data_IF_528090074397
#
_entry.id   IF_528090074397
#
_cell.length_a   1.000
_cell.length_b   1.000
_cell.length_c   1.000
_cell.angle_alpha   90.00
_cell.angle_beta   90.00
_cell.angle_gamma   90.00
#
_symmetry.space_group_name_H-M   'P 1'
#
loop_
_entity.id
_entity.type
_entity.pdbx_description
1 polymer ?
#
# COMPACT_ATOMS: atom_id res chain seq x y z
N UNK A 1 -48.89 16.38 -1.31
CA UNK A 1 -48.44 14.63 -1.22
C UNK A 1 -47.26 14.11 -1.28
N UNK A 2 -46.01 14.77 -0.81
CA UNK A 2 -45.01 14.24 0.14
C UNK A 2 -45.00 13.49 1.42
N UNK A 3 -45.57 14.59 2.34
CA UNK A 3 -45.59 14.64 3.48
C UNK A 3 -46.87 13.30 3.83
N UNK A 4 -47.65 13.28 3.52
CA UNK A 4 -48.71 11.69 3.47
C UNK A 4 -47.95 10.58 3.28
N UNK A 5 -47.12 10.58 2.18
CA UNK A 5 -46.30 9.26 1.88
C UNK A 5 -45.05 8.85 2.52
N UNK A 6 -44.61 9.95 3.45
CA UNK A 6 -43.29 9.75 4.36
C UNK A 6 -43.63 9.07 5.33
N UNK A 7 -44.65 8.41 5.96
CA UNK A 7 -44.93 7.44 7.05
C UNK A 7 -44.57 6.19 5.91
N UNK A 8 -45.12 6.15 4.94
CA UNK A 8 -45.19 4.89 4.13
C UNK A 8 -43.77 4.73 3.18
N UNK A 9 -43.03 5.38 3.78
CA UNK A 9 -41.52 5.30 3.03
C UNK A 9 -40.43 5.54 3.98
N UNK A 10 -40.72 5.62 4.79
CA UNK A 10 -39.75 5.88 6.46
C UNK A 10 -38.74 4.95 6.22
N UNK A 11 -39.49 3.65 6.26
CA UNK A 11 -38.93 2.42 6.12
C UNK A 11 -37.63 2.00 5.22
N UNK A 12 -38.07 2.49 4.07
CA UNK A 12 -37.20 2.24 2.65
C UNK A 12 -35.89 3.88 2.93
N UNK A 13 -36.30 4.28 3.68
CA UNK A 13 -35.46 5.97 3.82
C UNK A 13 -34.02 5.24 4.65
N UNK A 14 -35.15 4.70 5.77
CA UNK A 14 -33.82 4.26 6.68
C UNK A 14 -32.92 2.76 6.18
N UNK A 15 -33.54 2.53 5.64
CA UNK A 15 -33.03 1.17 4.66
C UNK A 15 -31.70 1.89 4.06
N UNK A 16 -32.05 3.02 2.99
CA UNK A 16 -31.13 3.15 2.45
C UNK A 16 -30.29 4.25 2.87
N UNK A 17 -30.11 4.47 3.57
CA UNK A 17 -29.82 5.56 4.65
C UNK A 17 -28.53 4.53 5.45
N UNK A 18 -28.81 3.16 5.92
CA UNK A 18 -28.10 2.61 6.24
C UNK A 18 -26.97 1.85 5.44
N UNK A 19 -27.53 1.56 4.69
CA UNK A 19 -26.91 0.96 2.88
C UNK A 19 -26.03 2.18 2.42
N UNK A 20 -25.87 3.46 2.34
CA UNK A 20 -25.23 4.25 2.23
C UNK A 20 -24.23 4.22 3.15
N UNK A 21 -24.05 4.16 4.52
CA UNK A 21 -23.12 4.47 5.24
C UNK A 21 -22.22 2.90 4.94
N UNK A 22 -22.79 2.03 4.87
CA UNK A 22 -21.76 0.65 5.02
C UNK A 22 -21.22 0.63 3.63
N UNK A 23 -22.07 1.19 2.26
CA UNK A 23 -21.49 1.35 0.87
C UNK A 23 -20.09 2.12 1.03
N UNK A 24 -20.83 3.31 1.72
CA UNK A 24 -19.43 4.78 1.80
C UNK A 24 -18.30 3.60 2.19
N UNK A 25 -18.44 3.19 3.59
CA UNK A 25 -17.46 2.29 4.08
C UNK A 25 -16.85 1.84 3.19
N UNK A 26 -17.21 0.92 2.29
CA UNK A 26 -16.80 -0.52 1.48
C UNK A 26 -15.58 0.48 0.36
N UNK A 27 -16.44 1.42 -0.05
CA UNK A 27 -16.00 2.31 -1.11
C UNK A 27 -15.23 2.97 -1.04
N UNK A 28 -14.80 3.46 0.48
CA UNK A 28 -13.58 3.66 1.05
C UNK A 28 -12.11 3.42 1.38
N UNK A 29 -12.47 1.76 2.10
CA UNK A 29 -12.00 0.56 2.49
C UNK A 29 -10.98 0.31 0.66
N UNK A 30 -11.90 -0.41 -0.11
CA UNK A 30 -11.32 -0.50 -1.28
C UNK A 30 -10.34 0.12 -2.01
N UNK A 31 -11.26 1.37 -2.02
CA UNK A 31 -10.27 3.30 -2.50
C UNK A 31 -8.92 3.01 -1.83
N UNK A 32 -8.90 3.02 -0.31
CA UNK A 32 -7.69 2.95 0.03
C UNK A 32 -7.12 1.84 -0.09
N UNK A 33 -7.22 0.86 -0.05
CA UNK A 33 -6.71 -1.03 -0.51
C UNK A 33 -6.07 -0.45 -1.55
N UNK A 34 -6.64 0.07 -2.42
CA UNK A 34 -6.03 -0.21 -4.55
C UNK A 34 -5.03 1.02 -4.32
N UNK A 35 -5.53 1.68 -3.98
CA UNK A 35 -4.39 3.26 -3.73
C UNK A 35 -3.00 3.03 -3.27
N UNK A 36 -3.09 2.22 -2.24
CA UNK A 36 -1.81 1.75 -1.23
C UNK A 36 -1.14 0.85 -2.46
N UNK A 37 -2.08 -0.17 -2.81
CA UNK A 37 -1.35 -1.21 -3.68
C UNK A 37 -0.66 -0.86 -4.68
N UNK A 38 -1.20 -0.19 -5.47
CA UNK A 38 -0.61 0.85 -6.53
C UNK A 38 0.14 1.96 -6.75
N UNK A 39 0.39 2.74 -5.60
CA UNK A 39 1.04 3.39 -5.14
C UNK A 39 1.98 2.72 -5.65
N UNK A 40 3.43 4.16 -6.50
CA UNK A 40 5.01 3.59 -6.86
C UNK A 40 5.34 3.12 -4.93
N UNK A 41 6.12 1.90 -4.88
CA UNK A 41 7.61 2.16 -4.53
C UNK A 41 8.51 3.13 -3.96
N UNK A 42 8.98 3.66 -5.01
CA UNK A 42 9.95 4.73 -5.01
C UNK A 42 11.24 4.33 -5.49
N UNK A 43 11.29 2.44 -5.67
CA UNK A 43 12.30 1.49 -6.25
C UNK A 43 11.61 0.57 -7.46
N UNK A 44 12.60 -0.36 -7.78
CA UNK A 44 12.49 -1.21 -8.62
C UNK A 44 13.21 -2.64 -8.17
N UNK A 45 12.22 -3.90 -7.89
CA UNK A 45 12.60 -4.66 -7.70
C UNK A 45 12.72 -6.12 -8.54
N UNK A 46 12.06 -5.59 -10.04
CA UNK A 46 12.27 -6.34 -11.51
C UNK A 46 13.85 -6.23 -11.74
N UNK A 47 13.90 -7.83 -12.09
CA UNK A 47 15.62 -8.43 -12.43
C UNK A 47 16.34 -8.32 -10.76
N UNK A 48 15.91 -7.81 -9.86
CA UNK A 48 16.79 -7.95 -8.18
C UNK A 48 16.88 -9.27 -7.96
N UNK A 49 18.04 -9.92 -7.71
CA UNK A 49 17.91 -11.20 -6.49
C UNK A 49 18.43 -10.88 -5.50
N UNK A 50 18.23 -11.96 -4.47
CA UNK A 50 19.06 -11.96 -2.98
C UNK A 50 19.99 -13.35 -3.05
N UNK A 51 20.96 -12.94 -2.29
CA UNK A 51 22.29 -14.35 -2.29
C UNK A 51 21.40 -14.93 -0.75
N UNK A 52 21.02 -16.14 -0.70
CA UNK A 52 20.84 -17.05 0.45
C UNK A 52 21.99 -17.41 0.83
N UNK A 53 22.50 -17.71 1.32
CA UNK A 53 24.22 -17.91 1.87
C UNK A 53 24.15 -18.94 3.59
N UNK A 54 24.79 -19.83 3.24
CA UNK A 54 24.97 -20.91 4.60
C UNK A 54 26.56 -21.09 4.89
N UNK A 55 26.94 -21.27 5.95
CA UNK A 55 27.66 -21.58 6.76
C UNK A 55 28.37 -22.85 6.68
N UNK A 56 28.99 -23.42 6.26
CA UNK A 56 29.34 -25.09 6.80
C UNK A 56 30.49 -25.46 7.02
N UNK A 57 30.54 -26.17 8.09
CA UNK A 57 31.73 -26.70 8.86
C UNK A 57 32.64 -25.36 9.66
N UNK A 58 33.91 -26.20 9.52
CA UNK A 58 34.85 -25.20 9.89
C UNK A 58 35.35 -24.16 8.70
N UNK A 59 36.11 -23.25 8.90
CA UNK A 59 36.97 -22.57 8.17
C UNK A 59 38.22 -23.06 7.74
N UNK A 60 38.37 -23.03 6.83
CA UNK A 60 40.00 -23.94 5.71
C UNK A 60 40.72 -23.32 6.40
N UNK A 61 40.75 -21.71 6.53
CA UNK A 61 41.51 -20.36 6.63
C UNK A 61 41.10 -19.81 7.71
N UNK A 62 41.80 -19.72 9.07
CA UNK A 62 40.96 -19.62 10.10
C UNK A 62 41.80 -17.56 10.00
N UNK A 63 42.51 -17.33 9.26
CA UNK A 63 42.83 -15.74 8.87
C UNK A 63 41.91 -15.53 8.41
N UNK A 64 40.69 -16.05 7.81
CA UNK A 64 40.04 -15.20 7.10
C UNK A 64 38.77 -14.83 7.84
N UNK A 65 38.61 -13.43 8.09
CA UNK A 65 37.39 -13.30 8.89
C UNK A 65 36.17 -12.85 7.86
N UNK A 66 34.63 -13.26 8.77
CA UNK A 66 33.50 -13.47 7.80
C UNK A 66 33.47 -12.27 7.13
N UNK A 67 33.48 -11.42 7.30
CA UNK A 67 33.68 -10.32 6.09
C UNK A 67 34.54 -10.08 5.10
N UNK A 68 35.71 -11.08 5.40
CA UNK A 68 36.62 -10.83 3.72
C UNK A 68 35.68 -12.05 2.83
N UNK A 69 34.86 -13.07 3.65
CA UNK A 69 34.55 -14.36 2.70
C UNK A 69 33.52 -13.41 2.02
N UNK A 70 32.12 -12.52 2.79
CA UNK A 70 31.39 -11.82 2.12
C UNK A 70 31.72 -10.48 1.42
N UNK A 71 32.66 -10.13 1.46
CA UNK A 71 33.57 -9.07 0.70
C UNK A 71 34.01 -9.97 -0.93
N UNK A 72 34.55 -11.65 -0.34
CA UNK A 72 35.14 -12.12 -1.32
C UNK A 72 34.34 -12.12 -2.53
N UNK A 73 32.88 -12.72 -1.65
CA UNK A 73 31.57 -12.96 -2.90
C UNK A 73 31.30 -11.96 -3.81
N UNK A 74 31.38 -10.61 -2.71
CA UNK A 74 30.55 -9.72 -3.59
C UNK A 74 31.67 -9.13 -4.71
N UNK A 75 33.09 -9.07 -4.61
CA UNK A 75 33.63 -9.14 -5.11
C UNK A 75 33.55 -9.95 -6.58
N UNK A 76 33.86 -11.06 -6.43
CA UNK A 76 33.16 -12.12 -7.23
C UNK A 76 32.26 -11.88 -8.08
N UNK A 77 31.06 -11.90 -7.60
CA UNK A 77 29.75 -11.37 -8.26
C UNK A 77 29.31 -10.45 -8.84
N UNK A 78 30.17 -9.11 -8.88
CA UNK A 78 30.14 -7.74 -9.73
C UNK A 78 31.25 -7.96 -10.95
N UNK A 79 31.98 -9.15 -11.05
CA UNK A 79 33.06 -9.71 -12.19
C UNK A 79 31.58 -10.71 -12.96
N UNK A 80 30.98 -11.59 -12.30
CA UNK A 80 30.09 -12.24 -13.62
C UNK A 80 29.35 -11.17 -14.69
N UNK A 81 29.53 -11.58 -15.47
CA UNK A 81 28.77 -10.53 -17.19
C UNK A 81 27.47 -10.63 -17.23
N UNK A 82 26.44 -11.28 -16.60
CA UNK A 82 25.80 -11.12 -16.05
C UNK A 82 24.63 -10.12 -15.03
N UNK A 83 25.82 -9.97 -14.11
CA UNK A 83 25.23 -8.98 -12.89
C UNK A 83 25.47 -7.36 -13.78
N UNK A 84 24.64 -6.38 -13.59
CA UNK A 84 24.60 -5.23 -13.66
C UNK A 84 25.31 -4.56 -13.03
N UNK A 85 25.00 -4.51 -11.50
CA UNK A 85 25.01 -4.00 -10.36
C UNK A 85 25.24 -4.68 -8.98
N UNK A 86 26.22 -4.89 -7.78
CA UNK A 86 25.79 -5.76 -6.52
C UNK A 86 25.94 -5.01 -5.72
N UNK A 87 25.42 -5.35 -4.09
CA UNK A 87 26.06 -4.58 -3.30
C UNK A 87 25.46 -5.05 -2.08
N UNK A 88 26.65 -5.02 -0.87
CA UNK A 88 26.12 -5.63 0.19
C UNK A 88 25.57 -4.74 1.15
N UNK A 89 24.36 -4.73 2.23
CA UNK A 89 24.02 -4.47 2.89
C UNK A 89 24.12 -5.10 4.55
N UNK A 90 23.76 -4.25 5.38
CA UNK A 90 23.48 -4.75 7.14
C UNK A 90 22.22 -4.01 7.19
N UNK A 91 21.33 -5.57 7.88
CA UNK A 91 20.20 -5.49 8.57
C UNK A 91 19.08 -3.90 7.78
N UNK A 92 19.22 -4.19 6.06
CA UNK A 92 19.01 -2.61 5.44
C UNK A 92 18.49 -3.39 4.47
N UNK A 93 17.76 -3.79 3.91
CA UNK A 93 17.18 -4.83 2.92
C UNK A 93 15.39 -4.58 3.17
N UNK A 94 15.05 -3.62 2.32
CA UNK A 94 13.77 -3.69 2.24
C UNK A 94 12.47 -5.15 2.26
N UNK A 95 11.56 -5.03 2.86
CA UNK A 95 10.93 -6.47 2.76
C UNK A 95 11.64 -7.67 3.27
N UNK A 96 12.43 -7.28 4.59
CA UNK A 96 13.23 -8.13 5.13
C UNK A 96 12.76 -8.42 6.51
N UNK A 97 12.09 -7.42 7.11
CA UNK A 97 11.49 -7.93 8.15
C UNK A 97 12.75 -7.56 9.55
N UNK A 98 13.86 -7.19 8.84
CA UNK A 98 14.96 -6.38 9.38
C UNK A 98 15.49 -5.18 9.67
N UNK A 99 14.99 -4.25 10.40
CA UNK A 99 15.73 -3.49 10.02
C UNK A 99 16.26 -2.46 11.40
N UNK A 100 17.79 -1.60 11.37
CA UNK A 100 17.95 -0.48 12.21
C UNK A 100 17.30 0.53 12.15
N UNK A 101 17.01 0.59 13.69
CA UNK A 101 16.70 2.05 14.18
C UNK A 101 17.59 2.77 14.92
N UNK A 102 17.16 4.24 14.47
CA UNK A 102 17.69 5.24 15.50
C UNK A 102 16.91 6.74 15.75
N UNK A 103 17.02 7.18 16.46
CA UNK A 103 16.09 8.80 16.45
C UNK A 103 17.48 9.46 16.22
N UNK A 104 17.16 10.45 14.81
CA UNK A 104 17.76 11.60 14.80
C UNK A 104 17.03 13.11 15.18
N UNK A 105 17.82 14.13 15.41
CA UNK A 105 17.36 14.83 15.83
C UNK A 105 18.45 16.55 15.13
N UNK A 106 17.17 17.20 15.64
CA UNK A 106 18.02 18.89 15.49
C UNK A 106 18.13 20.05 16.67
N UNK A 107 19.17 19.97 16.64
CA UNK A 107 18.88 20.33 18.15
C UNK A 107 18.79 20.04 20.12
N UNK A 108 18.77 18.86 19.46
CA UNK A 108 18.43 17.57 20.32
C UNK A 108 16.63 18.14 21.16
N UNK A 109 16.05 18.52 20.27
CA UNK A 109 14.80 19.18 20.22
C UNK A 109 13.93 18.47 19.80
N UNK A 110 13.72 18.50 18.28
CA UNK A 110 13.35 17.63 17.25
C UNK A 110 13.83 16.51 16.93
N UNK A 111 13.40 15.44 17.43
CA UNK A 111 13.38 14.23 16.71
C UNK A 111 12.77 13.52 16.02
N UNK A 112 13.61 12.66 14.89
CA UNK A 112 12.53 11.65 14.41
C UNK A 112 13.02 10.29 14.29
N UNK A 113 12.27 9.62 15.07
CA UNK A 113 12.75 7.88 14.77
C UNK A 113 12.87 7.33 13.15
N UNK A 114 13.93 7.10 12.64
CA UNK A 114 14.55 6.80 11.27
C UNK A 114 14.85 5.82 11.57
N UNK A 115 14.44 4.93 10.27
CA UNK A 115 15.28 3.42 9.76
C UNK A 115 16.58 3.81 9.32
N UNK A 116 17.45 2.86 9.52
CA UNK A 116 19.01 3.42 8.62
C UNK A 116 19.27 2.67 8.02
N UNK A 117 19.89 2.34 6.72
CA UNK A 117 20.16 2.05 5.24
C UNK A 117 21.64 1.68 5.93
N UNK A 118 22.25 0.59 6.27
CA UNK A 118 23.66 0.32 6.08
C UNK A 118 24.13 -0.35 4.35
N UNK A 119 24.63 0.58 3.53
CA UNK A 119 24.81 0.06 2.52
C UNK A 119 26.20 0.30 1.67
N UNK A 120 26.73 -0.76 1.17
CA UNK A 120 27.54 -0.37 -0.12
C UNK A 120 27.61 0.39 -1.14
N UNK A 121 28.12 1.45 -1.95
CA UNK A 121 27.44 2.36 -2.81
C UNK A 121 26.95 1.68 -4.39
N UNK A 122 26.93 0.39 -4.46
CA UNK A 122 25.98 -0.09 -5.13
C UNK A 122 24.43 -0.33 -4.89
N UNK A 123 23.85 0.27 -3.64
CA UNK A 123 22.90 -0.18 -3.21
C UNK A 123 21.61 0.57 -4.09
N UNK A 124 21.41 1.92 -4.20
CA UNK A 124 20.62 2.49 -4.75
C UNK A 124 20.45 2.18 -6.59
N UNK A 125 21.38 2.09 -6.88
CA UNK A 125 21.60 1.77 -8.16
C UNK A 125 20.82 -0.09 -8.70
N UNK A 126 21.33 -1.00 -7.21
CA UNK A 126 20.47 -2.35 -7.62
C UNK A 126 18.73 -2.00 -7.57
N UNK A 127 18.49 -1.46 -6.79
CA UNK A 127 16.97 -0.48 -6.53
C UNK A 127 16.44 0.30 -7.24
N UNK A 128 17.60 0.90 -8.02
CA UNK A 128 17.02 2.08 -8.96
C UNK A 128 16.45 3.17 -8.10
N UNK A 129 16.77 3.28 -7.08
CA UNK A 129 16.73 4.45 -6.25
C UNK A 129 16.80 5.90 -6.72
N UNK A 130 15.41 6.74 -6.45
CA UNK A 130 15.73 8.45 -7.25
C UNK A 130 16.71 8.94 -6.18
N UNK A 131 17.96 9.13 -6.53
CA UNK A 131 19.01 10.38 -6.14
C UNK A 131 18.84 11.62 -6.39
N UNK A 132 19.66 12.84 -5.52
CA UNK A 132 19.40 13.87 -5.78
C UNK A 132 20.46 14.12 -6.75
N UNK A 133 20.47 14.68 -8.23
CA UNK A 133 21.29 15.09 -8.86
C UNK A 133 22.59 15.86 -8.48
N UNK A 134 23.31 14.87 -9.08
CA UNK A 134 25.40 15.36 -8.64
C UNK A 134 25.74 15.10 -7.46
N UNK A 135 24.65 14.17 -6.56
CA UNK A 135 24.94 13.57 -4.93
C UNK A 135 24.89 11.81 -5.10
N UNK A 136 25.05 11.21 -5.70
CA UNK A 136 25.12 9.75 -5.99
C UNK A 136 25.45 9.27 -4.49
N UNK A 137 25.27 8.16 -3.93
CA UNK A 137 24.66 7.77 -3.09
C UNK A 137 26.00 6.92 -2.89
N UNK A 138 27.01 6.25 -4.13
CA UNK A 138 28.16 5.62 -3.64
C UNK A 138 29.16 6.71 -4.17
N UNK A 139 29.63 7.90 -4.10
CA UNK A 139 30.32 9.05 -4.21
C UNK A 139 30.23 9.56 -2.69
N UNK A 140 29.37 9.25 -1.86
CA UNK A 140 29.10 9.94 -0.40
C UNK A 140 30.61 9.43 0.20
N UNK A 141 30.92 10.56 1.46
CA UNK A 141 31.90 9.97 2.14
C UNK A 141 31.35 8.65 3.10
N UNK A 142 32.71 8.36 3.42
CA UNK A 142 32.26 7.49 4.05
C UNK A 142 32.66 7.39 5.75
N UNK A 143 31.94 7.43 6.86
CA UNK A 143 32.05 7.38 8.00
C UNK A 143 33.28 6.76 8.72
N UNK A 144 34.13 6.92 9.97
CA UNK A 144 35.29 6.39 10.27
C UNK A 144 34.76 5.25 11.08
N UNK A 145 33.20 5.74 12.02
CA UNK A 145 32.88 5.07 12.35
C UNK A 145 31.37 4.78 12.72
N UNK A 146 30.84 3.47 12.76
CA UNK A 146 29.45 2.81 13.04
C UNK A 146 28.15 3.94 14.00
N UNK A 147 28.90 4.13 15.43
CA UNK A 147 28.30 4.83 16.16
C UNK A 147 28.23 6.00 15.83
N UNK A 148 28.91 6.58 15.14
CA UNK A 148 29.14 8.36 14.68
C UNK A 148 28.90 8.42 13.09
N UNK A 149 28.04 7.51 12.54
CA UNK A 149 27.88 7.82 10.65
C UNK A 149 27.81 9.01 10.49
N UNK A 150 28.86 10.08 10.10
CA UNK A 150 29.19 11.51 10.56
C UNK A 150 28.45 11.67 9.01
N UNK A 151 28.13 11.32 8.04
CA UNK A 151 27.79 11.25 7.12
C UNK A 151 26.23 10.53 6.51
N UNK A 152 25.21 11.07 6.17
CA UNK A 152 24.15 11.08 5.68
C UNK A 152 23.39 11.28 4.32
N UNK A 153 22.84 9.98 3.95
CA UNK A 153 21.44 10.75 3.11
C UNK A 153 20.40 10.73 3.97
N UNK A 154 19.28 11.73 3.84
CA UNK A 154 18.15 11.13 3.84
C UNK A 154 17.01 11.17 3.05
N UNK A 155 15.70 10.04 3.32
CA UNK A 155 14.96 10.38 2.40
C UNK A 155 14.06 11.55 2.52
N UNK A 156 13.38 11.52 1.31
CA UNK A 156 12.25 13.09 1.39
C UNK A 156 11.65 13.00 2.46
N UNK A 157 10.95 11.59 2.56
CA UNK A 157 9.85 11.57 3.78
C UNK A 157 10.61 12.26 5.29
N UNK A 158 11.94 12.21 5.56
CA UNK A 158 12.56 12.54 6.55
C UNK A 158 12.76 14.29 6.26
N UNK A 159 13.36 14.42 5.39
CA UNK A 159 13.22 15.82 5.03
C UNK A 159 11.99 16.32 4.89
N UNK A 160 11.13 16.14 4.87
CA UNK A 160 9.82 16.73 4.70
C UNK A 160 9.18 16.64 6.45
N UNK A 161 9.45 15.94 6.76
CA UNK A 161 9.30 15.73 8.46
C UNK A 161 9.41 16.99 9.26
N UNK A 162 10.99 17.08 8.61
CA UNK A 162 12.37 18.56 9.76
C UNK A 162 11.53 19.71 8.76
N UNK A 163 11.07 20.01 7.63
CA UNK A 163 10.77 20.90 6.82
C UNK A 163 9.19 21.49 7.43
N UNK A 164 8.55 20.98 7.84
CA UNK A 164 7.58 21.11 8.58
C UNK A 164 7.32 21.40 9.84
N UNK A 165 8.46 21.09 10.56
CA UNK A 165 8.44 21.32 12.31
C UNK A 165 9.85 22.08 12.34
N UNK A 166 10.85 22.66 11.67
CA UNK A 166 11.74 23.43 11.36
C UNK A 166 12.23 24.44 10.58
N UNK A 167 11.80 25.52 11.17
CA UNK A 167 11.36 26.78 9.92
C UNK A 167 13.14 26.99 9.09
N UNK A 168 13.64 26.75 8.20
CA UNK A 168 14.52 27.17 7.78
C UNK A 168 14.95 25.56 6.97
N UNK A 169 14.63 24.68 7.58
CA UNK A 169 15.42 23.43 7.31
C UNK A 169 15.85 23.10 5.96
N UNK A 170 17.35 22.86 6.28
CA UNK A 170 17.66 22.93 4.78
C UNK A 170 18.96 21.40 4.98
N UNK A 171 19.58 21.09 3.98
CA UNK A 171 20.99 20.15 3.82
C UNK A 171 22.32 20.33 4.69
N UNK A 172 22.29 21.81 5.03
CA UNK A 172 23.04 22.48 6.17
C UNK A 172 22.96 22.35 7.50
N UNK A 173 21.65 22.28 7.39
CA UNK A 173 21.30 21.76 9.01
C UNK A 173 21.72 21.07 9.85
N UNK A 174 22.99 21.09 10.69
CA UNK A 174 23.30 20.55 11.55
C UNK A 174 22.10 19.46 12.10
N UNK A 175 22.21 18.35 12.21
CA UNK A 175 21.67 17.09 12.68
C UNK A 175 22.34 15.68 13.93
N UNK A 176 22.08 15.49 14.61
CA UNK A 176 22.45 14.70 15.76
C UNK A 176 21.82 13.28 15.91
N UNK A 177 22.73 12.29 16.31
CA UNK A 177 21.61 11.06 16.64
C UNK A 177 21.06 11.46 18.60
N UNK A 178 19.75 11.05 18.58
CA UNK A 178 19.43 11.61 19.84
C UNK A 178 19.59 11.17 21.04
N UNK A 179 20.09 12.32 21.83
CA UNK A 179 21.15 12.20 23.39
C UNK A 179 22.59 12.04 23.01
N UNK A 180 23.17 12.35 21.78
CA UNK A 180 24.79 12.37 21.69
C UNK A 180 24.81 13.51 20.80
N UNK A 181 25.09 14.76 21.28
CA UNK A 181 24.61 16.15 20.70
C UNK A 181 26.11 16.68 20.44
N UNK A 182 27.31 15.54 20.62
CA UNK A 182 28.66 15.75 20.59
C UNK A 182 29.16 15.09 19.14
N UNK A 183 28.32 14.21 18.78
CA UNK A 183 28.83 13.62 17.05
C UNK A 183 27.62 14.38 16.11
N UNK A 184 27.64 15.31 15.33
CA UNK A 184 26.86 15.76 14.82
C UNK A 184 27.10 15.40 12.93
N UNK A 185 25.77 15.12 12.75
CA UNK A 185 25.98 13.69 11.41
C UNK A 185 25.71 15.12 10.16
N UNK A 186 26.49 14.89 9.23
CA UNK A 186 26.44 15.54 7.78
C UNK A 186 25.39 15.09 6.77
N UNK A 187 24.69 16.35 6.80
CA UNK A 187 23.77 15.71 5.64
C UNK A 187 24.52 15.97 4.11
N UNK A 188 24.27 14.24 3.44
CA UNK A 188 25.35 14.51 1.68
C UNK A 188 24.72 14.59 0.49
N UNK A 189 22.80 14.58 0.76
CA UNK A 189 22.26 14.59 0.09
C UNK A 189 20.89 13.95 0.26
N UNK A 190 19.79 13.87 -0.51
CA UNK A 190 18.52 13.53 -0.33
C UNK A 190 18.22 12.14 -1.55
N UNK A 191 17.67 11.44 -1.02
CA UNK A 191 17.23 9.99 -1.83
C UNK A 191 15.23 10.56 -1.83
N UNK A 192 14.85 10.45 -2.80
CA UNK A 192 13.52 10.19 -3.46
C UNK A 192 12.84 9.32 -2.55
N UNK A 193 11.25 9.72 -2.08
CA UNK A 193 10.94 8.90 -1.23
C UNK A 193 10.33 7.45 -1.73
N UNK A 194 10.56 6.85 -0.93
CA UNK A 194 10.62 5.20 -1.11
C UNK A 194 9.33 4.84 0.24
N UNK A 195 8.59 3.43 -0.09
CA UNK A 195 7.89 2.50 1.06
C UNK A 195 9.11 1.41 1.55
N UNK A 196 8.70 1.00 2.63
CA UNK A 196 9.43 -0.24 3.06
C UNK A 196 8.82 -1.48 2.21
N UNK A 197 7.66 -1.37 2.11
CA UNK A 197 7.18 -2.41 1.42
C UNK A 197 5.83 -1.80 0.89
N UNK A 198 5.04 -2.48 0.04
CA UNK A 198 3.61 -2.18 -0.60
C UNK A 198 2.19 -2.04 0.22
N UNK A 199 2.19 -2.20 1.49
CA UNK A 199 1.32 -1.67 2.53
C UNK A 199 1.40 -0.79 3.30
N UNK A 200 2.92 -0.70 3.41
CA UNK A 200 3.98 0.32 4.55
C UNK A 200 3.31 1.83 4.05
N UNK A 201 3.47 3.07 5.40
CA UNK A 201 3.64 4.12 4.57
C UNK A 201 4.53 4.60 4.49
N UNK A 202 5.29 5.81 3.35
CA UNK A 202 6.27 6.69 3.73
C UNK A 202 7.12 6.66 4.83
N UNK A 203 8.54 5.72 4.46
CA UNK A 203 9.03 5.24 5.54
C UNK A 203 10.42 6.57 5.90
N UNK A 204 10.56 7.06 7.09
CA UNK A 204 11.42 7.98 6.95
C UNK A 204 12.67 7.18 7.54
N UNK A 205 13.85 7.29 6.32
CA UNK A 205 15.20 6.65 6.24
C UNK A 205 16.41 7.41 6.23
N UNK A 206 17.15 7.12 6.36
CA UNK A 206 18.80 7.81 6.27
C UNK A 206 19.32 6.70 6.20
N UNK A 207 20.23 6.98 4.29
CA UNK A 207 21.43 6.21 3.73
C UNK A 207 22.46 6.38 4.52
N UNK A 208 22.95 5.51 4.96
CA UNK A 208 24.83 5.80 5.36
C UNK A 208 25.54 4.84 4.55
N UNK A 209 26.65 5.19 3.86
CA UNK A 209 27.27 4.32 2.71
C UNK A 209 28.35 3.93 3.63
N UNK A 210 28.93 2.47 3.79
CA UNK A 210 29.71 1.81 3.94
C UNK A 210 30.67 1.07 3.37
N UNK A 211 32.07 1.34 3.62
CA UNK A 211 33.34 0.73 2.83
C UNK A 211 33.73 -1.15 3.26
N UNK A 212 34.68 -1.11 2.96
CA UNK A 212 35.61 -2.62 3.15
C UNK A 212 36.37 -2.78 4.59
N UNK A 213 36.27 -1.00 4.94
CA UNK A 213 37.02 -0.80 6.10
C UNK A 213 35.66 -1.42 7.53
N UNK A 214 34.82 -0.38 7.19
CA UNK A 214 33.68 -0.22 8.20
C UNK A 214 33.39 -2.15 7.93
N UNK A 215 32.75 -2.78 6.93
CA UNK A 215 32.10 -3.90 6.92
C UNK A 215 33.66 -4.71 7.74
N UNK A 216 34.40 -4.59 7.75
CA UNK A 216 35.59 -5.44 8.28
C UNK A 216 35.80 -5.04 9.90
N UNK A 217 35.05 -4.08 9.77
CA UNK A 217 35.28 -3.88 11.52
C UNK A 217 34.18 -3.90 12.34
N UNK A 218 33.13 -3.95 11.48
CA UNK A 218 31.66 -3.93 12.26
C UNK A 218 30.68 -5.08 11.80
N UNK A 219 31.03 -5.92 10.57
CA UNK A 219 30.17 -6.55 10.09
C UNK A 219 30.01 -8.37 11.18
N UNK A 220 29.04 -8.46 11.89
CA UNK A 220 29.16 -9.65 12.43
C UNK A 220 28.24 -10.79 11.18
N UNK A 221 28.79 -11.99 11.72
CA UNK A 221 28.06 -13.64 11.11
C UNK A 221 27.00 -13.15 11.07
N UNK A 222 25.96 -12.47 11.23
CA UNK A 222 24.07 -12.26 10.88
C UNK A 222 24.41 -11.17 10.61
N UNK A 223 23.12 -10.75 9.59
CA UNK A 223 22.84 -9.44 8.85
C UNK A 223 23.54 -8.81 7.91
N UNK A 224 24.16 -9.27 7.62
CA UNK A 224 24.99 -9.42 6.08
C UNK A 224 24.18 -9.49 5.23
N UNK A 225 23.82 -9.11 3.95
CA UNK A 225 22.71 -9.49 2.91
C UNK A 225 23.43 -8.83 1.84
N UNK A 226 23.68 -9.74 0.68
CA UNK A 226 24.21 -9.18 -0.71
C UNK A 226 22.94 -9.48 -1.30
N UNK A 227 23.00 -8.48 -2.39
CA UNK A 227 21.82 -8.13 -3.48
C UNK A 227 22.20 -7.66 -4.54
N UNK A 228 21.46 -7.91 -5.70
CA UNK A 228 22.66 -7.58 -6.91
C UNK A 228 21.31 -7.65 -8.14
N UNK A 229 21.65 -6.77 -9.06
CA UNK A 229 19.97 -6.43 -10.30
C UNK A 229 21.20 -7.36 -11.26
N UNK A 230 20.23 -8.14 -12.14
CA UNK A 230 20.85 -8.82 -13.29
C UNK A 230 20.66 -7.49 -14.66
N UNK A 231 21.41 -7.82 -15.70
CA UNK A 231 20.96 -7.24 -17.03
C UNK A 231 19.48 -7.88 -17.48
N UNK A 232 18.57 -7.41 -18.18
CA UNK A 232 17.43 -7.56 -18.66
C UNK A 232 17.50 -8.30 -19.93
N UNK A 233 18.62 -8.45 -20.33
CA UNK A 233 18.48 -9.37 -21.55
C UNK A 233 19.39 -10.43 -20.92
N UNK A 234 19.46 -10.85 -19.69
CA UNK A 234 20.37 -12.09 -19.35
C UNK A 234 19.14 -12.64 -18.11
N UNK A 235 18.39 -11.73 -18.09
CA UNK A 235 17.53 -12.47 -16.70
C UNK A 235 16.60 -13.00 -17.65
N UNK A 236 16.61 -14.58 -17.80
CA UNK A 236 15.39 -15.62 -18.08
C UNK A 236 14.97 -16.01 -16.53
N UNK A 237 13.78 -17.07 -17.32
CA UNK A 237 12.94 -17.57 -15.84
C UNK A 237 13.82 -18.72 -16.10
N UNK A 238 14.59 -19.12 -16.24
CA UNK A 238 16.12 -20.16 -15.86
C UNK A 238 16.72 -19.64 -14.94
N UNK A 239 16.95 -18.07 -14.93
CA UNK A 239 18.07 -17.85 -14.24
C UNK A 239 18.58 -18.30 -12.86
N UNK A 240 17.88 -18.63 -12.20
CA UNK A 240 17.91 -19.28 -10.73
C UNK A 240 18.77 -20.40 -11.22
N UNK A 241 18.22 -21.21 -11.78
CA UNK A 241 18.63 -22.54 -12.21
C UNK A 241 19.77 -22.60 -12.66
N UNK A 242 20.17 -21.86 -13.56
CA UNK A 242 21.35 -21.38 -14.35
C UNK A 242 22.68 -21.30 -13.00
N UNK A 243 22.26 -19.58 -12.73
CA UNK A 243 23.13 -18.90 -11.40
C UNK A 243 23.15 -20.47 -10.62
N UNK A 244 22.60 -21.24 -9.73
CA UNK A 244 22.96 -22.52 -9.05
C UNK A 244 23.91 -23.37 -9.27
N UNK A 245 23.71 -24.02 -10.60
CA UNK A 245 24.38 -24.28 -11.20
C UNK A 245 25.71 -24.11 -11.74
N UNK A 246 26.04 -23.00 -12.08
CA UNK A 246 27.02 -22.17 -13.35
C UNK A 246 28.05 -21.52 -12.29
N UNK A 247 26.97 -20.70 -11.71
CA UNK A 247 27.97 -19.44 -10.67
C UNK A 247 28.11 -19.51 -9.83
N UNK A 248 27.05 -19.82 -9.07
CA UNK A 248 26.97 -20.37 -7.36
C UNK A 248 28.58 -20.99 -6.66
N UNK A 249 28.61 -22.21 -7.73
CA UNK A 249 29.84 -22.95 -6.96
C UNK A 249 31.77 -21.82 -7.48
N UNK A 250 31.21 -20.77 -7.98
CA UNK A 250 32.47 -20.37 -8.41
C UNK A 250 32.88 -18.62 -6.96
N UNK A 251 31.13 -18.22 -6.60
CA UNK A 251 31.17 -17.51 -5.76
C UNK A 251 31.55 -18.05 -4.36
N UNK A 252 31.62 -19.31 -3.89
CA UNK A 252 31.98 -20.16 -2.57
C UNK A 252 32.96 -19.43 -2.58
N UNK A 253 32.86 -18.77 -0.93
CA UNK A 253 34.05 -18.60 -0.53
C UNK A 253 34.76 -19.20 1.01
N UNK A 254 35.70 -19.70 0.99
CA UNK A 254 36.27 -20.61 2.33
C UNK A 254 34.71 -22.16 3.10
N UNK A 255 34.06 -21.36 3.47
CA UNK A 255 33.53 -22.36 4.33
C UNK A 255 31.91 -21.41 4.57
N UNK A 256 31.79 -20.61 3.54
CA UNK A 256 30.61 -19.81 3.06
C UNK A 256 30.35 -19.99 1.70
N UNK A 257 29.05 -20.59 1.47
CA UNK A 257 28.52 -21.16 0.56
C UNK A 257 26.68 -20.62 -0.22
N UNK A 258 26.65 -20.44 -1.37
CA UNK A 258 25.82 -20.07 -1.89
C UNK A 258 24.50 -21.26 -1.65
N UNK A 259 23.40 -20.93 -0.51
CA UNK A 259 22.52 -22.04 -0.64
C UNK A 259 21.67 -21.52 -1.75
N UNK A 260 21.45 -20.51 -1.88
CA UNK A 260 20.25 -20.34 -2.92
C UNK A 260 20.05 -18.70 -3.57
N UNK A 261 19.80 -18.33 -4.84
CA UNK A 261 19.48 -17.57 -5.02
C UNK A 261 18.14 -16.78 -5.20
N UNK A 262 17.12 -15.90 -4.51
CA UNK A 262 15.73 -15.67 -4.57
C UNK A 262 15.75 -14.14 -5.45
N UNK A 263 14.58 -14.71 -6.86
CA UNK A 263 14.06 -13.19 -7.17
C UNK A 263 13.09 -12.37 -5.76
N UNK A 264 13.36 -11.02 -5.78
CA UNK A 264 13.36 -10.53 -4.81
C UNK A 264 11.62 -9.62 -5.31
N UNK A 265 11.05 -10.08 -6.05
CA UNK A 265 9.84 -10.80 -6.27
C UNK A 265 9.07 -11.40 -4.99
N UNK A 266 9.65 -12.80 -5.43
CA UNK A 266 9.46 -13.85 -4.40
C UNK A 266 10.25 -13.41 -2.76
N UNK A 267 10.74 -12.89 -2.35
CA UNK A 267 10.90 -12.00 -1.40
C UNK A 267 9.70 -11.01 -0.73
N UNK A 268 9.59 -10.38 -1.77
CA UNK A 268 8.18 -9.52 -1.59
C UNK A 268 6.96 -9.98 -1.38
N UNK A 269 6.35 -11.14 -1.94
CA UNK A 269 5.40 -11.87 -1.43
C UNK A 269 5.47 -12.83 -0.11
N UNK A 270 6.80 -13.37 -0.04
CA UNK A 270 6.64 -13.95 1.54
C UNK A 270 6.56 -12.80 2.28
N UNK A 271 7.56 -11.72 2.33
CA UNK A 271 7.77 -10.55 3.16
C UNK A 271 5.91 -10.43 3.51
N UNK A 272 4.73 -9.91 2.78
CA UNK A 272 3.58 -9.98 2.65
C UNK A 272 3.02 -11.06 3.46
N UNK A 273 3.24 -11.99 3.41
CA UNK A 273 2.23 -13.33 3.56
C UNK A 273 2.96 -13.21 5.37
N UNK A 274 4.16 -13.46 5.24
CA UNK A 274 4.39 -13.36 6.85
C UNK A 274 3.95 -12.20 7.62
N UNK A 275 3.70 -10.80 7.01
CA UNK A 275 3.23 -9.55 7.51
C UNK A 275 1.57 -9.50 7.91
N UNK A 276 0.72 -10.86 7.54
CA UNK A 276 -0.70 -11.11 7.05
C UNK A 276 -1.06 -9.94 6.10
N UNK A 277 -0.36 -9.22 5.37
CA UNK A 277 -0.86 -8.45 4.63
C UNK A 277 -1.76 -9.23 3.43
N UNK A 278 -1.90 -10.00 2.77
CA UNK A 278 -1.96 -10.78 1.75
C UNK A 278 -3.41 -11.66 2.56
N UNK A 279 -3.52 -12.39 3.69
CA UNK A 279 -4.79 -12.85 4.39
C UNK A 279 -5.68 -11.91 5.03
N UNK A 280 -5.36 -10.18 5.00
CA UNK A 280 -5.60 -9.42 5.92
C UNK A 280 -6.63 -8.75 4.18
N UNK A 281 -5.84 -8.41 2.91
CA UNK A 281 -6.66 -7.91 2.26
C UNK A 281 -7.65 -8.98 1.38
N UNK A 282 -6.93 -10.40 1.52
CA UNK A 282 -8.23 -11.62 1.00
C UNK A 282 -9.21 -11.62 2.02
N UNK A 283 -9.44 -11.63 3.05
CA UNK A 283 -10.40 -11.69 3.86
C UNK A 283 -11.35 -10.44 3.94
N UNK A 284 -10.65 -8.83 3.56
CA UNK A 284 -11.26 -7.65 3.36
C UNK A 284 -11.99 -7.93 2.44
N UNK A 285 -11.41 -8.19 1.04
CA UNK A 285 -11.86 -8.23 -0.20
C UNK A 285 -13.41 -9.37 -0.25
N UNK A 286 -13.64 -10.79 0.58
CA UNK A 286 -14.48 -11.19 0.53
C UNK A 286 -15.79 -10.94 1.62
N UNK A 287 -14.83 -10.17 2.56
CA UNK A 287 -15.93 -9.68 3.81
C UNK A 287 -16.78 -8.67 2.90
N UNK A 288 -15.72 -7.58 1.83
CA UNK A 288 -16.86 -6.85 1.14
C UNK A 288 -17.66 -6.89 -0.03
N UNK A 289 -17.23 -8.03 -0.77
CA UNK A 289 -17.86 -8.83 -1.69
C UNK A 289 -19.42 -9.18 -1.13
N UNK A 290 -19.46 -9.79 0.01
CA UNK A 290 -20.60 -10.73 0.57
C UNK A 290 -21.23 -9.71 1.31
N UNK A 291 -20.80 -8.40 1.78
CA UNK A 291 -21.81 -7.28 2.35
C UNK A 291 -22.41 -6.32 0.91
N UNK A 292 -21.84 -6.37 -0.24
CA UNK A 292 -22.25 -6.04 -1.33
C UNK A 292 -23.55 -6.81 -2.11
N UNK A 293 -23.07 -8.26 -2.12
CA UNK A 293 -24.55 -9.32 -2.47
C UNK A 293 -25.24 -9.14 -1.76
N UNK A 294 -25.56 -8.90 -0.41
CA UNK A 294 -26.42 -9.34 1.03
C UNK A 294 -27.01 -7.34 0.51
N UNK A 295 -26.46 -6.61 0.31
CA UNK A 295 -27.52 -4.67 0.11
C UNK A 295 -27.96 -5.33 -1.16
N UNK A 296 -27.39 -5.71 -2.38
CA UNK A 296 -27.80 -5.58 -3.99
C UNK A 296 -29.58 -6.55 -3.45
N UNK A 297 -29.26 -7.69 -2.53
CA UNK A 297 -30.82 -8.78 -2.20
C UNK A 297 -31.67 -8.24 -1.74
N UNK A 298 -31.18 -7.31 -0.81
CA UNK A 298 -31.87 -6.43 -0.01
C UNK A 298 -32.73 -5.44 -0.90
N UNK A 299 -32.04 -4.73 -1.23
CA UNK A 299 -32.52 -3.84 -2.26
C UNK A 299 -33.27 -3.93 -3.16
N UNK A 300 -33.17 -5.30 -4.23
CA UNK A 300 -34.05 -5.59 -5.11
C UNK A 300 -35.44 -6.03 -4.27
N UNK A 301 -35.52 -7.18 -3.24
CA UNK A 301 -36.61 -7.22 -2.62
C UNK A 301 -37.32 -6.17 -1.78
N UNK A 302 -36.59 -4.88 -1.46
CA UNK A 302 -37.24 -3.58 -0.98
C UNK A 302 -38.20 -2.85 -2.23
N UNK A 303 -37.85 -2.90 -3.74
CA UNK A 303 -37.64 -2.41 -4.40
C UNK A 303 -38.86 -3.31 -5.12
N UNK A 304 -38.71 -4.55 -5.15
CA UNK A 304 -39.75 -5.59 -5.51
C UNK A 304 -40.92 -5.39 -4.99
N UNK A 305 -41.23 -5.26 -3.71
CA UNK A 305 -42.75 -5.69 -2.65
C UNK A 305 -42.98 -3.90 -2.91
N UNK A 306 -42.44 -2.94 -3.06
CA UNK A 306 -42.60 -1.69 -3.28
C UNK A 306 -43.55 -1.60 -4.79
N UNK A 307 -42.61 -1.68 -6.09
CA UNK A 307 -43.36 -2.09 -7.07
C UNK A 307 -44.71 -2.98 -6.95
N UNK A 308 -44.94 -3.93 -6.35
CA UNK A 308 -45.80 -4.82 -6.13
C UNK A 308 -46.71 -4.41 -5.67
N UNK A 309 -46.60 -3.65 -4.31
CA UNK A 309 -47.73 -2.75 -3.51
C UNK A 309 -48.67 -1.50 -4.44
N UNK A 310 -47.56 -1.32 -5.42
CA UNK A 310 -48.15 -0.13 -6.99
C UNK A 310 -48.63 -0.44 -7.61
N UNK A 311 -49.18 -1.74 -7.95
CA UNK A 311 -49.38 -2.75 -9.01
C UNK A 311 -51.08 -1.78 -10.02
N UNK A 312 -52.19 -1.49 -8.86
CA UNK A 312 -53.08 -1.21 -9.29
C UNK A 312 -52.91 0.66 -9.77
N UNK A 313 -52.28 1.16 -9.05
CA UNK A 313 -52.01 2.58 -9.21
C UNK A 313 -51.24 2.63 -10.79
N UNK A 314 -49.93 1.40 -10.79
CA UNK A 314 -49.36 1.24 -12.28
C UNK A 314 -50.33 1.12 -13.74
N UNK A 315 -51.37 -0.52 -13.29
CA UNK A 315 -52.44 -0.37 -14.05
C UNK A 315 -53.53 1.01 -15.31
N UNK A 316 -53.83 1.89 -13.86
CA UNK A 316 -54.77 2.53 -13.99
C UNK A 316 -54.13 3.76 -15.13
N UNK A 317 -52.48 3.75 -14.47
CA UNK A 317 -51.92 5.22 -15.75
C UNK A 317 -51.47 4.29 -17.41
N UNK A 318 -51.53 2.80 -16.96
CA UNK A 318 -51.65 2.62 -17.96
C UNK A 318 -52.56 2.67 -19.26
N UNK A 319 -54.06 2.42 -18.23
CA UNK A 319 -55.26 2.29 -19.12
C UNK A 319 -55.27 3.86 -19.33
N UNK A 320 -54.49 4.75 -18.36
CA UNK A 320 -55.09 6.22 -19.07
C UNK A 320 -54.15 6.58 -20.13
N UNK A 321 -53.71 6.05 -21.04
CA UNK A 321 -52.41 6.27 -22.21
C UNK A 321 -50.91 6.36 -21.19
N UNK A 322 -50.73 6.54 -20.43
CA UNK A 322 -48.70 5.78 -20.17
C UNK A 322 -48.42 5.26 -20.75
N UNK A 323 -47.39 5.36 -21.40
CA UNK A 323 -46.58 4.33 -22.01
C UNK A 323 -45.40 3.51 -21.28
N UNK A 324 -44.94 2.28 -21.40
CA UNK A 324 -44.32 1.88 -20.61
C UNK A 324 -42.90 2.01 -20.07
N UNK A 325 -42.39 3.01 -21.16
CA UNK A 325 -40.74 3.55 -20.87
C UNK A 325 -41.60 5.06 -19.92
N UNK A 326 -42.49 5.35 -19.69
CA UNK A 326 -43.07 6.93 -19.01
C UNK A 326 -43.14 6.23 -17.70
N UNK A 327 -43.63 5.14 -17.48
CA UNK A 327 -43.80 4.51 -15.90
C UNK A 327 -42.84 3.61 -15.32
N UNK A 328 -41.75 3.29 -16.11
CA UNK A 328 -40.41 2.87 -15.45
C UNK A 328 -39.23 3.96 -15.65
N UNK A 329 -39.28 5.41 -16.28
CA UNK A 329 -38.60 6.26 -16.28
C UNK A 329 -39.28 6.96 -14.73
N UNK A 330 -40.14 6.92 -14.22
CA UNK A 330 -40.95 7.33 -13.34
C UNK A 330 -40.87 6.96 -12.07
N UNK A 331 -40.65 5.38 -12.05
CA UNK A 331 -40.15 4.74 -10.69
C UNK A 331 -38.63 4.49 -10.81
N UNK A 332 -38.03 5.17 -11.88
CA UNK A 332 -36.53 4.81 -11.46
C UNK A 332 -36.16 6.76 -11.09
N UNK A 333 -37.21 7.65 -11.48
CA UNK A 333 -36.96 8.97 -11.05
C UNK A 333 -37.25 8.93 -9.66
N UNK A 334 -37.98 8.30 -9.07
CA UNK A 334 -38.70 8.56 -7.52
C UNK A 334 -37.56 7.72 -6.66
N UNK A 335 -37.06 6.04 -7.71
CA UNK A 335 -35.93 5.53 -6.67
C UNK A 335 -34.62 6.49 -6.27
N UNK A 336 -34.00 7.16 -7.70
CA UNK A 336 -32.74 8.10 -7.51
C UNK A 336 -33.42 9.07 -6.46
N UNK A 337 -34.33 9.85 -6.66
CA UNK A 337 -34.66 10.95 -5.57
C UNK A 337 -34.81 10.66 -4.31
N UNK A 338 -35.19 9.57 -4.09
CA UNK A 338 -35.02 8.97 -2.45
C UNK A 338 -33.73 9.21 -2.00
N UNK A 339 -32.74 8.20 -3.28
CA UNK A 339 -31.48 7.78 -2.85
C UNK A 339 -30.67 9.34 -2.44
N UNK A 340 -30.82 10.33 -3.72
CA UNK A 340 -30.05 11.55 -3.55
C UNK A 340 -30.80 12.51 -1.82
N UNK A 341 -31.76 12.50 -2.03
CA UNK A 341 -32.17 13.00 -0.40
C UNK A 341 -31.59 12.24 0.97
N UNK A 342 -31.82 11.29 0.83
CA UNK A 342 -31.14 10.43 2.14
C UNK A 342 -29.45 10.46 1.84
N UNK A 343 -28.81 10.26 0.80
CA UNK A 343 -27.24 10.29 0.74
C UNK A 343 -26.94 11.78 1.63
N UNK A 344 -27.62 12.81 1.51
CA UNK A 344 -26.98 13.69 1.95
C UNK A 344 -26.95 14.06 3.76
N UNK A 345 -27.82 13.46 4.55
CA UNK A 345 -27.80 13.05 5.75
C UNK A 345 -26.58 12.32 6.16
N UNK A 346 -26.61 10.97 5.60
CA UNK A 346 -25.82 9.77 5.09
C UNK A 346 -24.14 10.95 5.63
N UNK A 347 -23.90 11.11 4.33
CA UNK A 347 -22.44 12.02 3.70
C UNK A 347 -22.28 12.69 5.23
N UNK A 348 -23.27 13.43 5.67
CA UNK A 348 -22.78 13.74 7.18
C UNK A 348 -22.17 13.18 8.59
N UNK A 349 -22.63 11.81 8.39
CA UNK A 349 -22.38 11.17 9.06
C UNK A 349 -21.20 10.38 8.69
N UNK A 350 -21.01 10.43 8.20
CA UNK A 350 -20.10 9.62 7.24
C UNK A 350 -18.59 10.69 7.47
N UNK A 351 -18.67 11.24 7.12
CA UNK A 351 -17.82 12.95 7.14
C UNK A 351 -17.47 13.19 8.50
N UNK A 352 -17.94 13.00 9.07
CA UNK A 352 -17.90 13.06 10.98
C UNK A 352 -17.17 11.37 11.43
N UNK A 353 -17.46 10.22 10.79
CA UNK A 353 -17.22 8.84 11.03
C UNK A 353 -15.34 8.63 10.47
N UNK A 354 -15.32 9.41 9.14
CA UNK A 354 -13.91 9.76 8.54
C UNK A 354 -12.86 10.65 10.00
N UNK A 355 -13.18 11.99 10.39
CA UNK A 355 -12.73 12.61 11.08
C UNK A 355 -12.40 11.72 12.66
N UNK A 356 -13.57 11.33 12.90
CA UNK A 356 -13.48 10.20 14.10
C UNK A 356 -12.00 9.63 14.15
N UNK A 357 -12.60 8.91 13.05
CA UNK A 357 -11.26 7.76 12.77
C UNK A 357 -9.92 8.38 12.50
N UNK A 358 -9.55 9.50 12.32
CA UNK A 358 -8.29 9.92 11.98
C UNK A 358 -8.08 10.72 13.15
N UNK A 359 -8.53 11.38 13.82
CA UNK A 359 -8.51 11.73 15.17
C UNK A 359 -7.98 10.75 16.23
N UNK A 360 -8.50 9.91 16.54
CA UNK A 360 -8.53 8.52 17.61
C UNK A 360 -7.29 7.96 17.15
N UNK A 361 -6.53 8.00 15.82
CA UNK A 361 -5.15 7.45 15.81
C UNK A 361 -5.47 6.02 15.39
N UNK A 362 -5.48 5.86 14.52
CA UNK A 362 -5.57 4.30 13.73
C UNK A 362 -6.10 3.29 14.62
N UNK A 363 -7.42 3.15 15.30
CA UNK A 363 -7.24 2.00 15.45
C UNK A 363 -7.74 1.17 14.49
N UNK A 364 -6.61 -0.10 15.07
CA UNK A 364 -6.38 -1.06 13.99
C UNK A 364 -8.16 -1.80 13.46
N UNK A 365 -9.24 -1.31 14.16
CA UNK A 365 -10.69 -2.06 14.16
C UNK A 365 -10.86 -1.79 12.57
N UNK A 366 -11.01 -0.08 12.16
CA UNK A 366 -11.66 0.26 10.98
C UNK A 366 -10.66 0.54 9.39
N UNK A 367 -9.41 0.87 9.80
CA UNK A 367 -8.25 1.33 8.61
C UNK A 367 -7.19 0.92 9.22
N UNK A 368 -6.03 0.34 8.69
CA UNK A 368 -4.98 0.46 8.92
C UNK A 368 -3.81 0.54 7.64
N UNK A 369 -4.71 1.40 6.42
CA UNK A 369 -3.65 1.54 5.70
C UNK A 369 -3.57 2.93 5.68
N UNK A 370 -1.92 3.67 5.14
CA UNK A 370 -1.11 4.85 5.96
C UNK A 370 -1.92 5.90 4.52
N UNK A 371 -3.05 5.57 4.54
CA UNK A 371 -4.37 7.13 3.39
C UNK A 371 -4.52 8.22 4.46
N UNK A 372 -3.81 9.17 4.38
CA UNK A 372 -4.64 10.43 5.09
C UNK A 372 -5.80 10.50 4.45
N UNK A 373 -6.38 10.77 5.74
CA UNK A 373 -7.90 11.48 5.54
C UNK A 373 -7.97 13.06 4.69
N UNK A 374 -9.07 12.82 3.78
CA UNK A 374 -8.84 14.09 2.79
C UNK A 374 -10.11 14.63 2.38
N UNK A 375 -10.82 15.76 2.13
CA UNK A 375 -12.21 15.82 1.80
C UNK A 375 -11.70 15.07 0.54
N UNK A 376 -10.72 15.50 -0.19
CA UNK A 376 -10.97 14.13 -1.50
C UNK A 376 -11.80 12.82 -1.42
N UNK A 377 -11.02 12.37 -1.07
CA UNK A 377 -11.08 10.78 -0.25
C UNK A 377 -12.37 10.42 -0.15
N UNK A 378 -12.86 11.36 0.91
CA UNK A 378 -14.52 11.60 1.26
C UNK A 378 -15.26 11.59 0.01
N UNK A 379 -15.09 12.50 -0.47
CA UNK A 379 -16.02 12.88 -2.29
C UNK A 379 -15.72 11.95 -2.99
N UNK A 380 -14.56 11.36 -3.10
CA UNK A 380 -14.65 9.93 -3.79
C UNK A 380 -15.17 8.61 -3.21
N UNK A 381 -15.38 8.52 -2.07
CA UNK A 381 -15.56 7.21 -1.63
C UNK A 381 -17.38 7.66 -1.46
N UNK A 382 -18.03 8.82 -1.40
CA UNK A 382 -19.62 9.06 -1.73
C UNK A 382 -19.68 8.71 -2.77
N UNK A 383 -19.02 9.60 -4.24
CA UNK A 383 -19.37 9.64 -5.04
C UNK A 383 -19.76 7.83 -5.33
N UNK A 384 -18.39 7.09 -5.34
CA UNK A 384 -18.77 5.78 -5.70
C UNK A 384 -19.90 4.70 -4.91
N UNK A 385 -20.11 5.33 -3.41
CA UNK A 385 -21.33 4.94 -3.06
C UNK A 385 -22.47 5.24 -3.64
N UNK A 386 -22.84 6.53 -3.52
CA UNK A 386 -23.52 7.07 -4.79
C UNK A 386 -24.16 5.99 -5.73
N UNK A 387 -23.22 5.98 -6.96
CA UNK A 387 -23.07 5.72 -8.50
C UNK A 387 -23.76 3.62 -8.26
N UNK A 388 -22.79 3.17 -6.97
CA UNK A 388 -23.13 1.59 -7.16
C UNK A 388 -24.33 1.33 -6.13
N UNK A 389 -24.50 2.52 -5.43
CA UNK A 389 -26.24 2.21 -5.33
C UNK A 389 -27.73 2.71 -5.91
N UNK A 390 -27.42 3.92 -7.02
CA UNK A 390 -27.80 4.21 -8.50
C UNK A 390 -27.87 2.82 -9.23
N UNK A 391 -26.80 2.14 -9.22
CA UNK A 391 -26.77 0.80 -10.23
C UNK A 391 -27.64 -0.44 -9.85
N UNK A 392 -27.48 -0.23 -8.68
CA UNK A 392 -28.33 -1.04 -7.60
C UNK A 392 -29.84 -1.37 -7.87
N UNK A 393 -30.13 0.11 -7.88
CA UNK A 393 -31.65 0.76 -7.30
C UNK A 393 -31.94 0.29 -9.17
N UNK A 394 -31.39 0.87 -10.00
CA UNK A 394 -31.80 0.94 -11.46
C UNK A 394 -32.07 -0.59 -11.85
N UNK A 395 -31.14 -1.37 -11.45
CA UNK A 395 -30.94 -3.11 -11.76
C UNK A 395 -32.52 -3.47 -11.08
N UNK A 396 -32.50 -3.18 -9.89
CA UNK A 396 -33.99 -3.69 -8.82
C UNK A 396 -35.54 -3.39 -8.99
N UNK A 397 -35.20 -1.89 -9.96
CA UNK A 397 -36.36 -1.11 -10.58
C UNK A 397 -36.69 -2.01 -11.69
N UNK A 398 -35.55 -2.30 -12.61
CA UNK A 398 -35.63 -2.50 -14.01
C UNK A 398 -36.71 -4.04 -13.84
N UNK A 399 -36.26 -4.88 -13.01
CA UNK A 399 -36.41 -6.27 -12.61
C UNK A 399 -37.95 -6.25 -12.26
N UNK A 400 -38.44 -5.41 -11.40
CA UNK A 400 -38.97 -5.54 -10.78
C UNK A 400 -40.38 -4.83 -11.79
N UNK A 401 -40.14 -3.99 -12.59
CA UNK A 401 -41.45 -2.87 -13.14
C UNK A 401 -41.00 -3.78 -14.27
N UNK A 402 -40.62 -4.84 -15.01
CA UNK A 402 -40.76 -5.88 -15.80
C UNK A 402 -41.49 -6.91 -15.93
N UNK A 403 -41.57 -7.13 -14.49
CA UNK A 403 -42.61 -8.22 -14.19
C UNK A 403 -44.05 -7.22 -13.83
N UNK A 404 -44.22 -6.01 -13.51
CA UNK A 404 -45.88 -5.42 -13.20
C UNK A 404 -46.00 -5.32 -14.20
N UNK A 405 -45.25 -4.47 -15.77
CA UNK A 405 -45.85 -4.12 -16.83
C UNK A 405 -46.35 -5.25 -17.83
N UNK A 406 -45.86 -6.47 -17.41
CA UNK A 406 -46.23 -7.77 -18.10
C UNK A 406 -47.76 -8.20 -17.78
N UNK A 407 -48.48 -7.41 -17.07
CA UNK A 407 -49.86 -7.64 -16.52
C UNK A 407 -50.92 -7.01 -17.40
N UNK A 408 -51.59 -7.67 -17.91
CA UNK A 408 -53.11 -7.14 -18.59
C UNK A 408 -53.47 -6.09 -17.66
N UNK A 409 -53.82 -4.84 -18.26
CA UNK A 409 -54.58 -4.13 -17.18
C UNK A 409 -56.21 -4.66 -16.33
N UNK A 410 -56.63 -5.21 -17.32
CA UNK A 410 -57.65 -6.05 -17.07
C UNK A 410 -57.93 -7.33 -15.98
N UNK A 411 -57.17 -7.84 -15.44
CA UNK A 411 -56.73 -8.71 -14.73
C UNK A 411 -56.59 -7.81 -13.54
N UNK A 412 -55.56 -7.01 -13.57
CA UNK A 412 -55.19 -6.10 -12.82
C UNK A 412 -56.25 -5.38 -11.95
N UNK A 413 -57.51 -4.91 -12.21
CA UNK A 413 -58.68 -4.15 -12.06
C UNK A 413 -59.88 -5.32 -11.22
N UNK A 414 -59.71 -6.85 -12.03
CA UNK A 414 -60.25 -7.47 -11.10
C UNK A 414 -60.69 -8.17 -10.15
N UNK A 415 -59.00 -8.47 -9.80
CA UNK A 415 -58.43 -8.61 -7.98
C UNK A 415 -58.70 -7.96 -6.73
N UNK A 416 -60.08 -7.86 -6.67
CA UNK A 416 -60.89 -7.32 -5.54
C UNK A 416 -61.27 -8.62 -4.73
#
# INVERSE_FOLDING_TARGET
MIRARLRSNGWVLAELFLVFIVMWFLCDSLGCLKYTFYRPLGYNIDHVYQLSMIKGGESRDSSMTSADKYLGILQKLEREPAVEVAALSYWSLPMSGNNSYNSLAVQDTIGCAVRIINATGGYTRVFRMKEDAGRPFAAMPVGNDVTSGNYVMLSEGTADYYKERVPGFSLDTPLSWYGDTANVVTQCGMIGSFRSYRYGADAKWVFRRIDENVIRTELRDYGAQIVFRVKENMDSPDYRSKFLKEIAPHLDTDNMFIADVVPYTEQQYQFEVMKGDVDKVNTQTVVVLFLLVNVFLGLIGTFWFRTRRRRNEIALRLAMGSTKKQIFCLLMGEGLLLLTLVALPAMIVCYNVGIAEFTMGHTELITTWPVEWSFLRFLLGSLGAWLLIALMVVIGIWFSARQAIKIQPAEALHEE
#
